data_IF_108888325646
#
_entry.id   IF_108888325646
#
_cell.length_a   1.000
_cell.length_b   1.000
_cell.length_c   1.000
_cell.angle_alpha   90.00
_cell.angle_beta   90.00
_cell.angle_gamma   90.00
#
_symmetry.space_group_name_H-M   'P 1'
#
loop_
_entity.id
_entity.type
_entity.pdbx_description
1 polymer ?
#
# COMPACT_ATOMS: atom_id res chain seq x y z
N UNK A 1 13.32 9.86 5.64
CA UNK A 1 12.42 8.60 4.67
C UNK A 1 11.38 8.11 5.34
N UNK A 2 11.37 7.79 6.84
CA UNK A 2 9.89 7.05 6.92
C UNK A 2 9.17 8.36 7.56
N UNK A 3 9.34 9.76 7.45
CA UNK A 3 7.98 10.38 7.35
C UNK A 3 7.63 10.51 6.04
N UNK A 4 8.41 10.02 4.54
CA UNK A 4 7.86 10.16 3.69
C UNK A 4 6.68 8.90 3.28
N UNK A 5 7.46 7.35 3.88
CA UNK A 5 6.62 6.38 3.62
C UNK A 5 5.27 6.65 4.66
N UNK A 6 5.39 7.39 5.36
CA UNK A 6 4.16 8.00 6.39
C UNK A 6 3.01 8.94 5.74
N UNK A 7 3.68 9.70 5.22
CA UNK A 7 2.85 10.95 4.23
C UNK A 7 2.05 10.28 2.85
N UNK A 8 2.98 9.06 2.17
CA UNK A 8 2.43 8.49 1.35
C UNK A 8 1.43 7.54 1.96
N UNK A 9 1.44 7.00 2.68
CA UNK A 9 0.22 6.07 3.29
C UNK A 9 -0.97 7.20 3.69
N UNK A 10 -0.79 8.28 4.45
CA UNK A 10 -1.84 9.12 4.51
C UNK A 10 -2.51 9.62 3.80
N UNK A 11 -1.65 9.78 2.87
CA UNK A 11 -2.58 10.22 0.99
C UNK A 11 -3.36 9.55 0.74
N UNK A 12 -2.66 8.31 0.77
CA UNK A 12 -3.67 7.09 -0.12
C UNK A 12 -4.53 6.61 0.95
N UNK A 13 -4.82 6.99 2.45
CA UNK A 13 -6.04 6.56 3.13
C UNK A 13 -7.02 7.52 2.65
N UNK A 14 -6.72 8.72 2.60
CA UNK A 14 -7.54 10.11 1.79
C UNK A 14 -7.69 10.00 0.32
N UNK A 15 -7.37 9.12 -0.14
CA UNK A 15 -7.53 8.71 -1.91
C UNK A 15 -8.64 8.08 -1.80
N UNK A 16 -8.65 6.71 -0.54
CA UNK A 16 -9.45 6.05 -0.95
C UNK A 16 -10.87 6.27 -0.05
N UNK A 17 -10.53 7.43 1.06
CA UNK A 17 -12.12 7.48 1.21
C UNK A 17 -12.49 8.31 0.41
N UNK A 18 -11.92 9.00 -0.10
CA UNK A 18 -12.88 10.08 -1.07
C UNK A 18 -13.08 8.99 -2.58
N UNK A 19 -12.51 8.23 -2.67
CA UNK A 19 -13.04 7.20 -3.93
C UNK A 19 -14.54 6.34 -3.14
N UNK A 20 -14.42 5.96 -1.72
CA UNK A 20 -15.86 5.62 -1.15
C UNK A 20 -16.51 6.47 -1.29
N UNK A 21 -16.62 7.98 -1.08
CA UNK A 21 -17.69 8.84 -1.21
C UNK A 21 -18.33 8.71 -2.51
N UNK A 22 -17.43 9.19 -3.31
CA UNK A 22 -18.10 8.65 -4.52
C UNK A 22 -18.86 7.88 -5.08
N UNK A 23 -18.45 6.73 -4.59
CA UNK A 23 -18.44 5.92 -4.84
C UNK A 23 -20.28 5.52 -4.39
N UNK A 24 -20.16 5.78 -3.42
CA UNK A 24 -21.76 6.03 -2.71
C UNK A 24 -23.04 6.85 -3.34
N UNK A 25 -21.88 8.07 -4.34
CA UNK A 25 -22.64 8.52 -4.77
C UNK A 25 -23.14 8.59 -6.66
N UNK A 26 -22.56 7.62 -6.57
CA UNK A 26 -22.77 6.89 -8.14
C UNK A 26 -21.60 7.99 -9.17
N UNK A 27 -21.01 8.25 -8.45
CA UNK A 27 -19.86 8.95 -9.76
C UNK A 27 -18.72 7.90 -9.34
N UNK A 28 -18.77 6.84 -9.98
CA UNK A 28 -18.00 5.65 -10.70
C UNK A 28 -16.29 6.12 -11.27
N UNK A 29 -16.49 7.25 -12.46
CA UNK A 29 -15.64 7.20 -13.09
C UNK A 29 -14.47 8.07 -11.75
N UNK A 30 -15.24 9.14 -11.65
CA UNK A 30 -13.87 9.69 -10.24
C UNK A 30 -14.08 8.50 -9.39
N UNK A 31 -14.66 7.62 -9.19
CA UNK A 31 -14.39 6.92 -7.74
C UNK A 31 -13.36 5.89 -8.26
N UNK A 32 -13.25 5.69 -9.26
CA UNK A 32 -11.79 4.51 -9.98
C UNK A 32 -10.36 5.63 -10.40
N UNK A 33 -10.79 7.11 -10.51
CA UNK A 33 -9.75 7.53 -10.28
C UNK A 33 -8.85 7.56 -9.34
N UNK A 34 -9.75 7.80 -8.03
CA UNK A 34 -9.18 8.06 -6.69
C UNK A 34 -8.71 6.91 -6.12
N UNK A 35 -9.29 5.35 -6.93
CA UNK A 35 -8.99 4.18 -6.15
C UNK A 35 -7.59 3.97 -6.62
N UNK A 36 -7.51 4.05 -8.13
CA UNK A 36 -6.30 4.44 -8.84
C UNK A 36 -4.35 5.14 -8.15
N UNK A 37 -5.66 6.69 -7.64
CA UNK A 37 -4.32 7.02 -7.24
C UNK A 37 -4.09 6.70 -5.38
N UNK A 38 -4.88 5.96 -5.06
CA UNK A 38 -4.91 5.45 -3.36
C UNK A 38 -3.82 4.16 -4.22
N UNK A 39 -3.72 3.32 -4.94
CA UNK A 39 -3.34 1.96 -4.65
C UNK A 39 -1.62 2.83 -5.16
N UNK A 40 -1.74 3.79 -6.59
CA UNK A 40 -0.38 4.12 -6.41
C UNK A 40 0.82 4.66 -5.17
N UNK A 41 0.02 5.33 -4.47
CA UNK A 41 0.71 5.74 -3.29
C UNK A 41 0.83 5.05 -2.57
N UNK A 42 0.22 3.94 -2.56
CA UNK A 42 0.25 2.94 -1.29
C UNK A 42 1.56 1.75 -1.63
N UNK A 43 1.76 1.86 -2.82
CA UNK A 43 2.71 0.99 -3.57
C UNK A 43 3.93 2.06 -3.75
N UNK A 44 3.47 3.37 -3.84
CA UNK A 44 4.99 4.67 -3.75
C UNK A 44 5.64 3.85 -2.32
N UNK A 45 4.97 4.10 -1.16
CA UNK A 45 5.19 3.52 0.25
C UNK A 45 6.09 2.30 0.32
N UNK A 46 5.48 1.74 -0.02
CA UNK A 46 6.42 0.13 -0.05
C UNK A 46 7.29 -0.39 -0.36
N UNK A 47 7.58 1.17 -1.92
CA UNK A 47 9.14 1.26 -2.17
C UNK A 47 10.37 1.82 -1.98
N UNK A 48 9.36 3.08 -0.90
CA UNK A 48 10.25 4.06 -0.34
C UNK A 48 10.60 2.77 1.44
N UNK A 49 9.91 2.11 1.87
CA UNK A 49 9.96 1.28 2.39
C UNK A 49 11.31 0.74 2.45
N UNK A 50 11.27 -0.51 1.28
CA UNK A 50 12.34 -1.30 1.20
C UNK A 50 13.80 -0.45 0.31
N UNK A 51 13.50 0.98 0.13
CA UNK A 51 14.93 1.87 -0.15
C UNK A 51 14.97 1.83 -1.47
N UNK A 52 13.70 1.95 -2.15
CA UNK A 52 13.32 1.53 -3.80
C UNK A 52 13.03 3.17 -4.16
N UNK A 53 13.44 4.17 -4.96
CA UNK A 53 13.52 5.28 -5.39
C UNK A 53 12.68 5.22 -6.79
N UNK A 54 11.70 4.28 -7.40
CA UNK A 54 11.32 4.17 -8.14
C UNK A 54 10.21 5.20 -9.44
N UNK A 55 10.94 6.21 -10.08
CA UNK A 55 10.21 6.61 -11.03
C UNK A 55 9.30 6.23 -12.16
N UNK A 56 8.10 5.59 -11.63
CA UNK A 56 7.15 5.17 -12.57
C UNK A 56 5.33 5.11 -12.26
N UNK A 57 4.79 5.13 -12.82
CA UNK A 57 3.22 5.21 -12.47
C UNK A 57 2.77 3.90 -13.45
N UNK A 58 3.61 2.76 -13.54
CA UNK A 58 3.08 1.64 -13.83
C UNK A 58 3.07 0.73 -13.07
N UNK A 59 1.70 0.43 -12.26
CA UNK A 59 1.01 -0.65 -11.24
C UNK A 59 1.92 -2.01 -11.17
N UNK A 60 1.73 -2.38 -12.27
CA UNK A 60 2.54 -3.69 -12.62
C UNK A 60 3.85 -3.75 -12.54
N UNK A 61 5.02 -2.71 -12.97
CA UNK A 61 6.29 -2.63 -12.45
C UNK A 61 6.01 -2.50 -11.08
N UNK A 62 5.91 -1.61 -10.34
CA UNK A 62 5.81 -1.38 -9.11
C UNK A 62 5.20 -2.99 -8.20
N UNK A 63 4.40 -3.59 -8.67
CA UNK A 63 4.19 -4.85 -8.00
C UNK A 63 4.95 -5.98 -8.14
N UNK A 64 5.97 -5.69 -9.49
CA UNK A 64 6.70 -6.69 -9.92
C UNK A 64 7.77 -6.06 -8.59
N UNK A 65 8.49 -5.28 -8.28
CA UNK A 65 9.57 -4.77 -7.55
C UNK A 65 9.17 -5.48 -6.31
N UNK A 66 7.79 -4.53 -5.79
CA UNK A 66 7.48 -5.12 -4.85
C UNK A 66 7.45 -6.50 -4.02
N UNK A 67 7.13 -7.26 -5.01
CA UNK A 67 7.28 -8.71 -4.99
C UNK A 67 8.44 -9.17 -5.35
N UNK A 68 9.66 -8.84 -5.69
CA UNK A 68 10.86 -9.69 -5.31
C UNK A 68 11.27 -8.73 -3.99
N UNK A 69 11.11 -8.01 -3.91
CA UNK A 69 11.64 -7.57 -2.20
C UNK A 69 11.07 -8.29 -0.98
N UNK A 70 9.46 -8.23 -1.32
CA UNK A 70 9.02 -9.14 0.20
C UNK A 70 9.13 -10.58 0.06
N UNK A 71 9.45 -11.09 -1.27
CA UNK A 71 10.62 -12.67 -1.26
C UNK A 71 11.74 -12.71 -0.34
N UNK A 72 12.20 -11.37 -1.08
CA UNK A 72 14.08 -11.71 0.07
C UNK A 72 13.82 -11.07 1.20
N UNK A 73 12.80 -10.40 1.49
CA UNK A 73 12.63 -10.32 2.72
C UNK A 73 11.56 -10.61 3.83
N UNK A 74 11.09 -11.89 3.72
CA UNK A 74 9.22 -12.06 4.01
C UNK A 74 9.80 -12.64 5.81
N UNK A 75 11.15 -13.17 5.93
CA UNK A 75 10.93 -13.37 7.57
C UNK A 75 11.08 -12.68 8.54
N UNK A 76 11.59 -10.98 7.46
CA UNK A 76 11.28 -9.67 8.60
C UNK A 76 10.50 -9.33 8.47
N UNK A 77 9.28 -8.90 7.62
CA UNK A 77 8.39 -8.74 7.27
C UNK A 77 7.52 -9.44 8.55
N UNK A 78 7.28 -10.94 8.24
CA UNK A 78 6.60 -11.70 9.48
C UNK A 78 6.97 -11.07 10.77
N UNK A 79 8.29 -11.16 11.38
CA UNK A 79 8.78 -10.64 12.60
C UNK A 79 8.04 -9.66 12.80
N UNK A 80 7.94 -8.07 12.16
CA UNK A 80 7.28 -7.31 11.93
C UNK A 80 6.24 -7.06 12.64
N UNK A 81 5.41 -7.85 11.38
CA UNK A 81 3.98 -8.35 11.56
C UNK A 81 3.62 -8.59 12.98
N UNK A 82 4.41 -9.75 13.28
CA UNK A 82 3.53 -10.47 14.90
C UNK A 82 3.67 -9.56 15.93
N UNK A 83 5.10 -8.57 15.63
CA UNK A 83 5.19 -7.74 16.78
C UNK A 83 4.42 -6.59 16.83
N UNK A 84 3.47 -6.47 15.66
CA UNK A 84 2.46 -5.57 15.74
C UNK A 84 1.48 -5.94 15.99
N UNK A 85 0.63 -7.14 15.85
CA UNK A 85 -0.37 -8.29 16.01
C UNK A 85 0.20 -9.31 16.87
N UNK A 86 0.19 -9.74 17.96
CA UNK A 86 1.08 -11.24 18.58
C UNK A 86 -0.16 -11.97 18.11
N UNK A 87 -1.30 -11.86 18.00
CA UNK A 87 -2.29 -12.67 17.89
C UNK A 87 -2.93 -13.13 16.16
N UNK A 88 -1.91 -12.29 15.31
CA UNK A 88 -2.32 -12.02 13.52
C UNK A 88 -2.59 -13.44 13.16
N UNK A 89 -1.34 -14.24 13.30
CA UNK A 89 -1.93 -15.66 12.92
C UNK A 89 -2.90 -16.84 13.37
N UNK A 90 -3.13 -16.51 14.84
CA UNK A 90 -3.76 -16.92 14.77
C UNK A 90 -5.77 -16.77 14.47
N UNK A 91 -5.80 -15.33 14.53
CA UNK A 91 -6.97 -14.99 14.41
C UNK A 91 -7.66 -15.27 12.78
N UNK A 92 -6.18 -15.13 11.51
CA UNK A 92 -6.10 -15.64 10.38
C UNK A 92 -6.27 -16.74 9.76
N UNK A 93 -5.74 -17.89 11.12
CA UNK A 93 -5.76 -19.66 10.39
C UNK A 93 -6.89 -19.81 11.38
N UNK A 94 -8.07 -20.28 11.09
CA UNK A 94 -8.84 -20.57 12.01
C UNK A 94 -8.47 -22.53 12.10
#
# INVERSE_FOLDING_TARGET
MRENVELWLKQSLEDLDTAKVLLNNNKYYASTFYSHQAAEKCLEALLLYFGKDIKTHDLSRMLDIIKEEVNLNIEEIRKEALKLNPNYTISRYP
#
